data_IF_681399915509
#
_entry.id   IF_681399915509
#
_cell.length_a   1.000
_cell.length_b   1.000
_cell.length_c   1.000
_cell.angle_alpha   90.00
_cell.angle_beta   90.00
_cell.angle_gamma   90.00
#
_symmetry.space_group_name_H-M   'P 1'
#
loop_
_entity.id
_entity.type
_entity.pdbx_description
1 polymer ?
#
# COMPACT_ATOMS: atom_id res chain seq x y z
N UNK A 1 -54.24 2.79 -40.43
CA UNK A 1 -53.13 3.49 -40.16
C UNK A 1 -53.31 3.29 -38.38
N UNK A 2 -52.31 2.98 -38.13
CA UNK A 2 -51.40 2.45 -36.74
C UNK A 2 -50.79 3.63 -36.58
N UNK A 3 -51.32 4.62 -35.21
CA UNK A 3 -50.01 6.20 -35.30
C UNK A 3 -49.31 5.21 -33.92
N UNK A 4 -48.04 4.77 -34.33
CA UNK A 4 -46.91 4.51 -33.10
C UNK A 4 -46.85 5.81 -32.29
N UNK A 5 -46.93 6.01 -31.08
CA UNK A 5 -46.78 7.24 -30.55
C UNK A 5 -44.88 6.54 -29.55
N UNK A 6 -44.25 7.53 -30.23
CA UNK A 6 -43.05 7.32 -29.66
C UNK A 6 -43.11 8.27 -28.94
N UNK A 7 -42.98 7.91 -27.40
CA UNK A 7 -43.04 8.85 -26.38
C UNK A 7 -41.38 9.36 -26.10
N UNK A 8 -40.83 9.95 -26.51
CA UNK A 8 -39.42 10.63 -26.54
C UNK A 8 -40.24 11.18 -24.56
N UNK A 9 -38.84 10.60 -23.81
CA UNK A 9 -39.14 10.46 -22.18
C UNK A 9 -37.56 11.55 -22.58
N UNK A 10 -37.42 12.94 -22.84
CA UNK A 10 -36.41 13.64 -22.52
C UNK A 10 -36.87 13.84 -21.15
N UNK A 11 -36.24 13.23 -19.78
CA UNK A 11 -35.66 13.63 -19.05
C UNK A 11 -34.11 13.81 -19.02
N UNK A 12 -33.74 14.99 -18.64
CA UNK A 12 -32.50 15.72 -18.96
C UNK A 12 -32.08 14.50 -18.13
N UNK A 13 -30.89 13.65 -18.62
CA UNK A 13 -29.98 12.42 -17.78
C UNK A 13 -29.42 13.58 -16.84
N UNK A 14 -29.55 13.09 -15.41
CA UNK A 14 -28.99 13.91 -14.40
C UNK A 14 -27.58 13.70 -14.52
N UNK A 15 -26.78 14.10 -13.86
CA UNK A 15 -25.26 14.20 -13.48
C UNK A 15 -24.60 12.56 -13.60
N UNK A 16 -23.69 12.04 -13.83
CA UNK A 16 -23.15 10.77 -14.10
C UNK A 16 -22.72 10.61 -12.74
N UNK A 17 -23.44 9.49 -11.81
CA UNK A 17 -22.62 9.69 -10.17
C UNK A 17 -21.61 8.75 -9.83
N UNK A 18 -20.59 8.72 -9.18
CA UNK A 18 -19.44 7.34 -9.24
C UNK A 18 -19.01 7.67 -7.75
N UNK A 19 -19.32 6.07 -7.28
CA UNK A 19 -18.70 6.02 -6.04
C UNK A 19 -17.64 5.77 -6.16
N UNK A 20 -16.44 5.97 -5.28
CA UNK A 20 -15.05 5.58 -5.19
C UNK A 20 -15.09 5.10 -3.99
N UNK A 21 -14.59 3.33 -4.02
CA UNK A 21 -14.37 2.97 -2.67
C UNK A 21 -13.08 2.77 -2.34
N UNK A 22 -12.30 3.56 -1.48
CA UNK A 22 -10.74 4.06 -1.06
C UNK A 22 -10.07 5.34 -1.34
N UNK A 23 -9.71 5.59 -0.54
CA UNK A 23 -8.86 7.37 -0.89
C UNK A 23 -7.73 7.03 -0.89
N UNK A 24 -7.06 6.29 -1.72
CA UNK A 24 -5.53 6.37 -1.67
C UNK A 24 -5.03 6.40 -2.99
N UNK A 25 -4.16 6.61 -3.98
CA UNK A 25 -3.81 7.43 -5.24
C UNK A 25 -4.71 6.60 -6.44
N UNK A 26 -4.94 5.72 -6.02
CA UNK A 26 -6.08 5.03 -7.15
C UNK A 26 -7.24 5.62 -7.74
N UNK A 27 -7.95 5.97 -6.09
CA UNK A 27 -9.31 6.64 -6.31
C UNK A 27 -8.80 7.84 -6.36
N UNK A 28 -8.14 8.67 -5.92
CA UNK A 28 -7.87 9.79 -6.30
C UNK A 28 -7.45 10.28 -7.74
N UNK A 29 -6.50 9.48 -8.45
CA UNK A 29 -5.89 9.84 -9.83
C UNK A 29 -7.52 9.57 -10.67
N UNK A 30 -7.90 8.55 -10.47
CA UNK A 30 -9.72 7.86 -11.30
C UNK A 30 -10.31 9.38 -11.12
N UNK A 31 -10.28 9.57 -9.71
CA UNK A 31 -11.30 10.93 -9.52
C UNK A 31 -10.47 12.63 -10.40
N UNK A 32 -9.31 12.70 -10.46
CA UNK A 32 -9.10 13.72 -10.92
C UNK A 32 -8.94 13.50 -12.28
N UNK A 33 -8.74 12.65 -13.28
CA UNK A 33 -9.05 12.55 -14.46
C UNK A 33 -10.36 12.31 -15.24
N UNK A 34 -10.90 11.86 -13.94
CA UNK A 34 -12.70 11.66 -14.63
C UNK A 34 -13.43 13.11 -14.36
N UNK A 35 -13.02 13.73 -13.62
CA UNK A 35 -13.74 15.54 -13.30
C UNK A 35 -13.33 16.03 -14.26
N UNK A 36 -12.39 16.12 -15.21
CA UNK A 36 -11.27 16.48 -16.16
C UNK A 36 -12.07 16.30 -17.95
N UNK A 37 -12.13 14.86 -17.93
CA UNK A 37 -12.57 13.86 -18.99
C UNK A 37 -14.27 14.84 -19.52
N UNK A 38 -15.23 14.18 -18.26
CA UNK A 38 -16.43 13.97 -18.17
C UNK A 38 -16.64 15.30 -17.46
N UNK A 39 -17.00 16.43 -18.00
CA UNK A 39 -17.60 17.40 -16.96
C UNK A 39 -19.07 17.14 -16.30
N UNK A 40 -19.99 16.76 -16.50
CA UNK A 40 -20.94 16.59 -15.87
C UNK A 40 -21.08 14.84 -14.97
N UNK A 41 -19.96 14.89 -14.29
CA UNK A 41 -19.73 13.77 -13.04
C UNK A 41 -19.66 14.39 -11.99
N UNK A 42 -20.58 13.50 -10.83
CA UNK A 42 -20.49 13.99 -9.68
C UNK A 42 -20.11 12.55 -8.68
N UNK A 43 -18.90 12.59 -7.96
CA UNK A 43 -18.12 11.57 -7.39
C UNK A 43 -18.29 11.91 -5.64
N UNK A 44 -18.31 10.34 -5.28
CA UNK A 44 -18.46 10.06 -4.16
C UNK A 44 -17.44 9.56 -3.71
N UNK A 45 -16.62 9.95 -2.56
CA UNK A 45 -15.26 8.96 -2.33
C UNK A 45 -15.61 8.21 -0.78
N UNK A 46 -15.19 7.09 -0.45
CA UNK A 46 -15.51 6.41 0.54
C UNK A 46 -14.36 5.36 1.39
N UNK A 47 -13.77 6.48 2.37
CA UNK A 47 -12.73 5.54 2.94
C UNK A 47 -13.11 4.78 4.46
N UNK A 48 -12.81 4.04 4.81
CA UNK A 48 -12.86 3.28 5.96
C UNK A 48 -12.02 3.88 7.23
N UNK A 49 -11.32 4.65 6.72
CA UNK A 49 -10.80 5.37 7.86
C UNK A 49 -11.15 7.36 8.22
N UNK A 50 -11.05 8.11 9.03
CA UNK A 50 -11.53 9.13 9.43
C UNK A 50 -10.59 9.90 7.78
N UNK A 51 -9.55 9.89 7.81
CA UNK A 51 -8.32 10.24 7.17
C UNK A 51 -7.93 9.74 5.81
N UNK A 52 -7.90 10.29 4.56
CA UNK A 52 -7.71 9.82 3.25
C UNK A 52 -6.14 9.90 3.04
N UNK A 53 -5.77 9.44 1.32
CA UNK A 53 -5.05 9.37 0.90
C UNK A 53 -3.96 7.83 1.28
N UNK A 54 -4.52 6.81 1.92
CA UNK A 54 -3.79 5.67 2.48
C UNK A 54 -2.29 4.98 2.37
N UNK A 55 -1.94 4.86 1.59
CA UNK A 55 -0.70 4.43 1.47
C UNK A 55 0.29 5.24 1.24
N UNK A 56 0.10 6.47 0.82
CA UNK A 56 0.44 7.77 1.20
C UNK A 56 0.73 8.37 2.44
N UNK A 57 -0.12 8.21 2.84
CA UNK A 57 0.17 8.91 4.10
C UNK A 57 0.45 7.46 5.22
N UNK A 58 0.31 6.28 5.33
CA UNK A 58 0.47 5.17 5.90
C UNK A 58 1.39 4.33 5.61
N UNK A 59 1.69 4.33 4.27
CA UNK A 59 2.96 3.07 3.40
C UNK A 59 4.31 3.94 3.46
N UNK A 60 4.24 5.14 3.17
CA UNK A 60 5.56 5.95 2.84
C UNK A 60 6.41 6.43 3.65
N UNK A 61 7.14 5.99 3.80
CA UNK A 61 7.96 6.75 4.90
C UNK A 61 8.85 7.91 5.11
N UNK A 62 8.54 8.06 6.58
CA UNK A 62 8.57 9.04 6.94
C UNK A 62 10.08 10.11 6.30
N UNK A 63 10.44 9.64 6.35
CA UNK A 63 12.41 9.86 5.27
C UNK A 63 11.90 10.29 4.18
N UNK A 64 10.96 10.16 2.97
CA UNK A 64 10.53 10.67 1.53
C UNK A 64 9.32 11.39 1.78
N UNK A 65 9.49 12.36 2.50
CA UNK A 65 8.23 13.67 2.58
C UNK A 65 8.11 14.03 1.12
N UNK A 66 8.99 13.94 0.12
CA UNK A 66 9.10 14.35 -1.19
C UNK A 66 7.89 13.42 -2.51
N UNK A 67 7.52 12.19 -1.66
CA UNK A 67 7.17 11.37 -2.38
C UNK A 67 5.24 11.96 -1.99
N UNK A 68 5.13 12.35 -0.33
CA UNK A 68 3.58 12.69 -0.40
C UNK A 68 2.95 13.72 -1.30
N UNK A 69 3.92 14.68 -1.64
CA UNK A 69 3.74 15.79 -2.48
C UNK A 69 2.66 15.21 -3.27
N UNK A 70 2.47 14.30 -3.71
CA UNK A 70 1.17 13.86 -4.54
C UNK A 70 -0.27 14.15 -3.92
N UNK A 71 -0.29 14.88 -2.80
CA UNK A 71 -1.49 14.85 -1.79
C UNK A 71 -1.47 16.06 -2.37
N UNK A 72 -1.28 16.94 -3.02
CA UNK A 72 -1.44 18.45 -3.22
C UNK A 72 -2.48 18.33 -4.58
N UNK A 73 -2.20 17.26 -5.01
CA UNK A 73 -3.02 16.81 -6.24
C UNK A 73 -4.46 16.11 -5.86
N UNK A 74 -4.27 15.70 -5.16
CA UNK A 74 -5.58 15.63 -4.43
C UNK A 74 -6.20 16.64 -3.52
N UNK A 75 -5.92 17.15 -2.91
CA UNK A 75 -6.27 18.23 -2.18
C UNK A 75 -7.38 19.13 -3.36
N UNK A 76 -6.40 19.63 -4.91
CA UNK A 76 -7.08 19.80 -5.78
C UNK A 76 -8.08 19.70 -6.16
N UNK A 77 -8.25 17.69 -6.11
CA UNK A 77 -9.82 17.24 -6.29
C UNK A 77 -10.86 17.75 -5.39
N UNK A 78 -10.18 17.61 -4.28
CA UNK A 78 -11.55 17.73 -3.05
C UNK A 78 -12.01 18.61 -2.70
N UNK A 79 -11.15 20.30 -3.46
CA UNK A 79 -12.08 21.22 -3.55
C UNK A 79 -12.65 21.49 -4.75
N UNK A 80 -12.83 20.68 -5.38
CA UNK A 80 -14.14 20.77 -6.82
C UNK A 80 -15.42 20.37 -6.08
N UNK A 81 -16.41 21.58 -6.58
CA UNK A 81 -17.45 21.27 -6.01
C UNK A 81 -18.27 20.04 -6.40
N UNK A 82 -18.17 19.04 -7.47
CA UNK A 82 -18.97 17.60 -7.68
C UNK A 82 -17.50 16.70 -6.96
N UNK A 83 -17.21 16.93 -5.87
CA UNK A 83 -16.34 15.84 -5.26
C UNK A 83 -17.14 16.00 -4.08
N UNK A 84 -17.45 14.60 -3.40
CA UNK A 84 -17.61 14.48 -1.87
C UNK A 84 -16.83 13.58 -1.39
N UNK A 85 -16.44 13.66 -0.39
CA UNK A 85 -15.68 12.79 0.55
C UNK A 85 -16.33 11.95 2.08
N UNK A 86 -16.35 10.98 1.97
CA UNK A 86 -17.25 10.53 2.99
C UNK A 86 -15.99 9.14 3.79
N UNK A 87 -14.81 10.24 4.85
CA UNK A 87 -14.14 9.03 5.42
C UNK A 87 -14.86 8.79 7.08
N UNK A 88 -14.49 7.67 7.33
CA UNK A 88 -15.05 6.98 8.41
C UNK A 88 -16.34 6.12 8.13
N UNK A 89 -16.24 5.76 6.90
CA UNK A 89 -17.16 4.99 6.31
C UNK A 89 -16.84 3.90 5.64
N UNK A 90 -16.69 3.05 6.50
CA UNK A 90 -16.27 1.32 5.81
C UNK A 90 -17.13 0.64 5.07
N UNK A 91 -16.63 0.12 3.69
CA UNK A 91 -17.50 -0.85 2.50
C UNK A 91 -17.14 -2.03 2.26
N UNK A 92 -18.17 -2.95 2.55
CA UNK A 92 -18.06 -4.22 2.01
C UNK A 92 -17.70 -5.31 3.85
N UNK A 93 -17.51 -4.47 4.86
CA UNK A 93 -17.59 -4.89 5.39
C UNK A 93 -18.69 -6.03 6.60
N UNK A 94 -19.11 -6.68 7.52
CA UNK A 94 -20.19 -7.73 8.05
C UNK A 94 -20.35 -6.83 9.25
N UNK A 95 -20.70 -5.50 9.31
CA UNK A 95 -20.60 -4.51 10.76
C UNK A 95 -21.97 -3.71 10.31
N UNK A 96 -22.79 -3.90 10.92
CA UNK A 96 -24.01 -2.73 10.70
C UNK A 96 -24.03 -1.04 10.30
N UNK A 97 -22.60 -0.74 11.14
CA UNK A 97 -22.04 0.33 10.55
C UNK A 97 -20.95 0.76 9.47
N UNK A 98 -21.62 -0.34 7.96
CA UNK A 98 -21.06 -0.02 7.17
C UNK A 98 -22.43 0.14 5.89
N UNK A 99 -21.35 0.48 4.83
CA UNK A 99 -22.31 -0.01 3.54
C UNK A 99 -22.07 -0.92 2.42
N UNK A 100 -22.84 -1.61 2.19
CA UNK A 100 -22.58 -3.38 0.78
C UNK A 100 -22.34 -2.76 -0.07
N UNK A 101 -21.69 -3.46 -1.48
CA UNK A 101 -21.51 -3.08 -2.35
C UNK A 101 -22.79 -2.75 -3.04
N UNK A 102 -24.27 -3.73 -2.85
CA UNK A 102 -25.56 -3.64 -2.53
C UNK A 102 -26.24 -1.95 -2.82
N UNK A 103 -25.65 -1.51 -1.53
CA UNK A 103 -26.01 0.01 -1.14
C UNK A 103 -25.48 0.90 -2.49
N UNK A 104 -24.33 0.49 -2.60
CA UNK A 104 -23.65 1.52 -3.24
C UNK A 104 -23.92 1.46 -4.71
N UNK A 105 -24.75 0.27 -5.29
CA UNK A 105 -25.19 -0.32 -6.16
C UNK A 105 -26.14 0.15 -6.92
N UNK A 106 -27.30 0.96 -5.78
CA UNK A 106 -28.68 1.13 -5.87
C UNK A 106 -28.63 2.58 -6.22
N UNK A 107 -27.34 3.06 -5.09
CA UNK A 107 -27.13 4.89 -5.58
C UNK A 107 -26.75 5.52 -6.49
N UNK A 108 -25.56 4.68 -7.05
CA UNK A 108 -24.71 5.27 -7.98
C UNK A 108 -24.40 4.59 -9.59
N UNK A 109 -24.74 5.32 -10.75
CA UNK A 109 -24.59 5.27 -11.81
C UNK A 109 -22.95 4.01 -12.61
N UNK A 110 -22.05 4.28 -11.34
CA UNK A 110 -20.84 3.19 -11.55
C UNK A 110 -20.54 3.30 -10.35
N UNK A 111 -19.48 1.75 -9.77
CA UNK A 111 -18.58 1.72 -8.31
C UNK A 111 -16.99 1.60 -9.26
N UNK A 112 -16.20 2.45 -8.52
CA UNK A 112 -14.71 2.20 -8.82
C UNK A 112 -14.43 1.47 -7.47
N UNK A 113 -14.29 0.57 -7.26
CA UNK A 113 -13.34 -0.78 -6.65
C UNK A 113 -11.62 -0.26 -6.85
N UNK A 114 -10.85 0.30 -5.58
CA UNK A 114 -10.07 0.67 -5.41
C UNK A 114 -9.27 0.55 -3.98
N UNK A 115 -9.72 -0.06 -3.35
CA UNK A 115 -9.55 -0.07 -1.85
C UNK A 115 -8.08 -0.39 -1.37
N UNK A 116 -7.19 -1.12 -2.83
CA UNK A 116 -5.96 -1.47 -2.46
C UNK A 116 -5.41 -2.85 -1.79
N UNK A 117 -4.14 -3.10 -1.21
CA UNK A 117 -4.16 -4.42 -1.09
C UNK A 117 -3.65 -4.70 0.73
N UNK A 118 -5.24 -5.05 0.99
CA UNK A 118 -4.97 -5.12 2.68
C UNK A 118 -4.31 -6.31 3.61
N UNK A 119 -4.10 -7.17 2.89
CA UNK A 119 -3.81 -8.85 3.61
C UNK A 119 -2.16 -8.56 3.46
N UNK A 120 -1.44 -9.38 4.67
CA UNK A 120 0.15 -9.88 4.25
C UNK A 120 0.28 -11.40 3.93
N UNK A 121 1.08 -11.27 2.93
CA UNK A 121 1.24 -12.51 1.94
C UNK A 121 2.15 -13.73 3.04
N UNK A 122 1.62 -14.42 3.84
CA UNK A 122 1.74 -15.35 4.73
C UNK A 122 3.49 -16.37 4.20
N UNK A 123 3.88 -17.03 4.68
CA UNK A 123 5.86 -17.36 4.71
C UNK A 123 4.85 -18.86 4.08
N UNK A 124 3.79 -19.26 5.23
CA UNK A 124 3.77 -20.65 5.14
C UNK A 124 4.49 -21.45 6.36
N UNK A 125 5.58 -21.23 6.92
CA UNK A 125 6.36 -21.92 7.50
C UNK A 125 6.25 -22.10 9.00
N UNK A 126 6.87 -23.58 9.41
CA UNK A 126 6.32 -23.73 10.93
C UNK A 126 7.02 -22.04 11.93
N UNK A 127 6.92 -22.02 13.24
CA UNK A 127 7.06 -20.61 14.00
C UNK A 127 6.46 -19.29 13.04
N UNK A 128 5.82 -19.10 12.36
CA UNK A 128 5.07 -18.13 11.32
C UNK A 128 4.82 -16.84 12.17
N UNK A 129 3.89 -17.58 13.68
CA UNK A 129 3.15 -16.98 14.18
C UNK A 129 3.85 -16.45 15.82
N UNK A 130 5.05 -16.59 16.05
CA UNK A 130 5.87 -16.77 16.93
C UNK A 130 6.07 -15.29 17.43
N UNK A 131 6.27 -14.48 18.69
CA UNK A 131 6.28 -13.16 19.19
C UNK A 131 7.77 -12.76 18.63
N UNK A 132 7.77 -12.01 17.87
CA UNK A 132 8.82 -11.10 17.28
C UNK A 132 9.00 -11.26 15.95
N UNK A 133 8.33 -11.92 15.19
CA UNK A 133 7.80 -11.98 13.90
C UNK A 133 6.75 -11.03 13.35
N UNK A 134 6.86 -9.91 12.14
CA UNK A 134 5.71 -9.23 12.55
C UNK A 134 5.68 -9.10 10.88
N UNK A 135 4.74 -8.51 10.36
CA UNK A 135 4.93 -8.19 8.65
C UNK A 135 4.89 -6.97 8.41
N UNK A 136 5.99 -6.69 7.55
CA UNK A 136 6.54 -4.91 6.61
C UNK A 136 5.11 -4.32 6.65
N UNK A 137 3.67 -4.48 6.55
CA UNK A 137 2.98 -3.77 6.83
C UNK A 137 2.52 -3.00 8.27
N UNK A 138 2.34 -4.38 8.97
CA UNK A 138 2.10 -3.91 10.49
C UNK A 138 3.62 -2.82 11.48
N UNK A 139 4.70 -3.28 10.83
CA UNK A 139 5.94 -2.26 11.08
C UNK A 139 5.80 -1.04 10.44
N UNK A 140 5.41 -0.89 9.39
CA UNK A 140 5.48 0.37 8.35
C UNK A 140 4.27 1.16 8.64
N UNK A 141 3.00 0.37 9.09
CA UNK A 141 1.93 0.99 9.24
C UNK A 141 1.98 1.81 10.97
N UNK A 142 2.82 0.80 11.87
CA UNK A 142 2.92 1.49 13.25
C UNK A 142 4.09 2.59 12.91
N UNK A 143 4.89 2.66 12.01
CA UNK A 143 5.81 3.98 12.61
C UNK A 143 4.98 5.50 11.98
N UNK A 144 4.23 4.39 10.83
CA UNK A 144 3.16 6.08 9.96
C UNK A 144 1.84 6.37 10.73
N UNK A 145 1.29 5.91 11.85
CA UNK A 145 0.51 6.48 12.76
C UNK A 145 -0.85 5.81 12.14
N UNK A 146 -0.62 4.91 11.35
CA UNK A 146 -1.82 3.68 11.03
C UNK A 146 -2.58 3.50 12.14
N UNK A 147 -3.87 3.43 12.20
CA UNK A 147 -4.89 3.44 13.64
C UNK A 147 -4.82 1.91 14.30
N UNK A 148 -4.61 0.67 12.93
CA UNK A 148 -4.62 -0.74 13.49
C UNK A 148 -3.22 -1.06 14.42
N UNK A 149 -2.26 -0.33 13.73
CA UNK A 149 -1.22 -1.05 14.41
C UNK A 149 -0.41 0.10 15.63
N UNK A 150 -0.96 1.25 16.38
CA UNK A 150 -0.46 1.89 17.13
C UNK A 150 -0.21 0.96 18.34
N UNK A 151 -1.09 -0.15 18.53
CA UNK A 151 -0.57 -0.45 20.14
C UNK A 151 0.37 -1.64 19.86
N UNK A 152 0.73 -2.15 18.73
CA UNK A 152 1.81 -2.96 17.87
C UNK A 152 2.94 -3.26 19.24
N UNK A 153 3.41 -3.86 19.73
CA UNK A 153 4.38 -4.57 20.31
C UNK A 153 5.60 -4.97 19.76
N UNK A 154 6.71 -4.38 19.31
CA UNK A 154 7.91 -4.85 19.13
C UNK A 154 8.89 -5.44 19.75
N UNK A 155 9.87 -6.14 19.87
CA UNK A 155 10.77 -6.53 20.50
C UNK A 155 12.23 -5.70 20.19
N UNK A 156 12.07 -4.67 20.11
CA UNK A 156 13.62 -3.28 19.60
C UNK A 156 14.36 -3.57 20.83
N UNK A 157 14.19 -3.73 21.84
CA UNK A 157 15.18 -3.43 23.39
C UNK A 157 15.85 -4.51 23.87
N UNK A 158 15.52 -5.87 22.88
CA UNK A 158 16.07 -7.16 23.19
C UNK A 158 16.51 -8.11 22.41
N UNK A 159 16.83 -7.13 21.35
CA UNK A 159 17.40 -7.93 20.16
C UNK A 159 18.26 -6.75 19.47
N UNK A 160 19.56 -7.41 19.28
CA UNK A 160 20.62 -6.84 18.18
C UNK A 160 20.28 -7.34 16.82
N UNK A 161 19.90 -7.65 16.44
CA UNK A 161 19.68 -8.85 15.30
C UNK A 161 18.65 -8.72 14.65
N UNK A 162 17.93 -8.03 13.14
CA UNK A 162 16.40 -8.61 12.87
C UNK A 162 17.24 -8.77 11.49
N UNK A 163 16.03 -9.22 11.08
CA UNK A 163 15.98 -10.55 9.83
C UNK A 163 14.78 -9.36 9.12
N UNK A 164 14.73 -9.25 7.69
CA UNK A 164 13.54 -8.69 7.09
C UNK A 164 13.62 -9.64 5.46
N UNK A 165 12.60 -10.50 5.07
CA UNK A 165 12.72 -11.42 4.58
C UNK A 165 11.81 -10.53 3.12
N UNK A 166 12.42 -10.40 2.13
CA UNK A 166 12.57 -10.04 0.88
C UNK A 166 13.20 -8.58 0.79
N UNK A 167 13.51 -8.36 -0.72
CA UNK A 167 14.36 -7.90 -1.18
C UNK A 167 13.66 -6.59 -2.04
N UNK A 168 12.60 -5.87 -1.84
CA UNK A 168 11.84 -4.69 -2.15
C UNK A 168 12.21 -3.43 -1.84
N UNK A 169 11.41 -2.59 -1.95
CA UNK A 169 11.83 -0.76 -1.38
C UNK A 169 11.29 -0.95 -0.01
N UNK A 170 10.23 -1.43 -0.13
CA UNK A 170 9.56 -1.71 2.05
C UNK A 170 10.57 -2.19 2.70
N UNK A 171 11.26 -3.21 1.86
CA UNK A 171 12.31 -4.37 3.04
C UNK A 171 13.60 -3.45 3.34
N UNK A 172 13.73 -2.58 2.82
CA UNK A 172 14.96 -1.16 2.74
C UNK A 172 14.19 0.01 3.29
N UNK A 173 13.22 0.03 3.60
CA UNK A 173 12.29 1.24 4.13
C UNK A 173 12.84 0.96 5.64
N UNK A 174 12.37 -0.85 6.15
CA UNK A 174 12.24 -1.25 7.50
C UNK A 174 14.04 -1.10 8.13
N UNK A 175 14.90 -1.26 7.32
CA UNK A 175 16.21 -1.92 7.12
C UNK A 175 16.27 -0.01 7.78
N UNK A 176 16.03 0.69 6.49
CA UNK A 176 15.89 2.14 6.88
C UNK A 176 15.78 3.05 8.34
N UNK A 177 14.88 2.65 8.36
CA UNK A 177 13.89 3.03 10.03
C UNK A 177 14.56 2.57 11.08
N UNK A 178 14.84 1.01 10.99
CA UNK A 178 15.70 0.76 12.54
C UNK A 178 17.22 1.17 12.40
N UNK A 179 17.84 1.71 11.09
CA UNK A 179 18.89 1.63 11.84
C UNK A 179 19.76 3.71 11.57
N UNK A 180 18.76 4.45 10.93
CA UNK A 180 19.40 5.64 11.00
C UNK A 180 18.85 6.20 12.41
N UNK A 181 19.79 7.21 12.30
CA UNK A 181 19.96 7.97 13.85
C UNK A 181 19.04 8.96 13.62
N UNK A 182 17.93 8.28 15.14
CA UNK A 182 16.80 9.02 15.98
C UNK A 182 16.96 10.16 15.58
N UNK A 183 17.92 11.11 15.82
CA UNK A 183 18.06 12.82 15.58
C UNK A 183 17.72 12.91 14.20
N UNK A 184 18.07 12.20 12.82
CA UNK A 184 17.08 12.44 11.66
C UNK A 184 15.81 11.98 11.65
N UNK A 185 15.17 11.16 12.37
CA UNK A 185 13.99 10.63 12.50
C UNK A 185 13.04 11.62 13.05
N UNK A 186 13.85 12.30 14.58
CA UNK A 186 13.13 13.51 14.89
C UNK A 186 12.36 14.47 14.00
N UNK A 187 13.48 14.68 13.19
CA UNK A 187 12.64 16.00 11.92
C UNK A 187 11.76 15.73 10.99
N UNK A 188 10.92 14.07 10.86
CA UNK A 188 10.38 13.85 10.00
C UNK A 188 8.79 13.48 10.83
N UNK A 189 7.76 13.01 9.85
CA UNK A 189 6.25 12.57 10.29
C UNK A 189 6.45 11.54 11.07
N UNK A 190 7.02 10.95 11.22
CA UNK A 190 7.32 9.47 12.14
C UNK A 190 6.46 9.51 13.54
N UNK A 191 5.62 8.59 13.85
CA UNK A 191 4.62 9.00 15.10
C UNK A 191 5.61 8.79 16.05
N UNK A 192 5.34 9.88 17.28
CA UNK A 192 6.33 10.33 18.67
C UNK A 192 6.16 8.70 19.67
N UNK A 193 5.30 7.95 19.45
CA UNK A 193 5.66 6.59 20.27
C UNK A 193 6.66 5.45 19.55
N UNK A 194 6.47 5.71 18.03
CA UNK A 194 7.54 4.82 17.48
C UNK A 194 8.90 5.61 17.67
N UNK A 195 9.04 7.06 17.52
CA UNK A 195 10.20 7.69 17.85
C UNK A 195 10.96 7.12 18.88
N UNK A 196 9.96 7.01 20.37
CA UNK A 196 10.28 6.67 21.20
C UNK A 196 11.05 5.28 21.49
N UNK A 197 10.17 4.85 21.12
CA UNK A 197 10.53 3.18 21.23
C UNK A 197 12.43 2.98 20.37
N UNK A 198 12.00 3.74 19.47
CA UNK A 198 13.37 3.56 18.43
C UNK A 198 14.26 3.66 19.00
N UNK A 199 14.10 5.02 19.78
CA UNK A 199 15.20 5.68 20.68
C UNK A 199 15.89 4.49 21.69
N UNK A 200 14.68 3.83 22.35
CA UNK A 200 14.88 2.61 23.04
C UNK A 200 15.66 1.12 22.36
N UNK A 201 15.89 0.83 21.29
CA UNK A 201 15.88 0.09 20.23
C UNK A 201 17.76 -0.48 20.51
N UNK A 202 17.64 -1.64 20.97
CA UNK A 202 19.06 -2.49 20.64
C UNK A 202 19.68 -2.72 19.06
N UNK A 203 18.90 -2.50 18.39
CA UNK A 203 18.80 -3.18 16.61
C UNK A 203 20.14 -2.69 16.07
N UNK A 204 21.21 -3.14 16.06
CA UNK A 204 22.63 -3.10 15.48
C UNK A 204 22.49 -3.14 14.19
N UNK A 205 21.81 -4.32 13.17
CA UNK A 205 21.92 -5.40 12.48
C UNK A 205 20.84 -5.85 11.88
N UNK A 206 21.04 -5.61 10.61
CA UNK A 206 19.70 -5.82 9.64
C UNK A 206 19.80 -7.08 8.27
N UNK A 207 19.50 -7.87 8.46
CA UNK A 207 19.65 -9.13 7.73
C UNK A 207 18.31 -8.62 6.07
N UNK A 208 18.80 -8.17 4.93
CA UNK A 208 17.80 -8.27 4.04
C UNK A 208 17.97 -9.30 3.50
N UNK A 209 16.91 -10.19 3.15
CA UNK A 209 17.48 -12.26 2.91
C UNK A 209 16.28 -11.98 1.93
N UNK A 210 17.15 -12.07 0.31
CA UNK A 210 16.34 -12.81 -0.64
C UNK A 210 16.50 -14.25 -1.06
N UNK A 211 14.91 -14.96 -1.37
CA UNK A 211 15.14 -16.69 -2.24
C UNK A 211 16.19 -15.90 -3.56
N UNK A 212 15.99 -15.27 -4.39
CA UNK A 212 16.82 -14.96 -5.43
C UNK A 212 18.39 -14.73 -5.14
N UNK A 213 19.08 -14.07 -6.63
CA UNK A 213 20.13 -13.28 -6.71
C UNK A 213 20.12 -12.22 -6.90
N UNK A 214 20.99 -11.05 -6.84
CA UNK A 214 20.96 -9.73 -6.79
C UNK A 214 20.58 -9.39 -8.01
N UNK A 215 20.64 -10.04 -9.60
CA UNK A 215 19.87 -9.46 -10.96
C UNK A 215 18.49 -9.15 -10.43
N UNK A 216 17.73 -10.35 -9.37
CA UNK A 216 15.96 -10.54 -9.38
C UNK A 216 15.85 -9.42 -8.21
N UNK A 217 16.30 -8.49 -7.53
CA UNK A 217 15.85 -7.99 -6.70
C UNK A 217 14.97 -6.78 -6.88
N UNK A 218 14.24 -6.62 -6.35
CA UNK A 218 12.83 -5.51 -6.31
C UNK A 218 13.24 -4.37 -5.95
N UNK A 219 13.90 -3.91 -5.05
CA UNK A 219 14.53 -2.34 -4.91
C UNK A 219 14.74 -1.82 -6.08
N UNK A 220 14.34 -0.41 -5.69
CA UNK A 220 15.54 0.76 -6.55
C UNK A 220 16.45 0.92 -6.36
N UNK A 221 17.34 2.07 -7.63
CA UNK A 221 18.00 2.34 -7.49
C UNK A 221 18.45 3.75 -6.88
N UNK A 222 17.26 4.43 -6.23
CA UNK A 222 17.09 5.12 -5.73
C UNK A 222 16.95 4.69 -3.70
N UNK A 223 16.43 4.03 -3.58
CA UNK A 223 16.41 3.16 -2.48
C UNK A 223 17.83 2.61 -1.87
N UNK A 224 17.96 1.64 -2.72
CA UNK A 224 19.40 1.51 -2.22
C UNK A 224 20.51 2.27 -2.46
N UNK A 225 20.59 3.44 -2.84
CA UNK A 225 21.46 4.25 -2.57
C UNK A 225 21.55 5.48 -0.86
N UNK A 226 20.21 5.67 -0.43
CA UNK A 226 20.01 6.57 0.42
C UNK A 226 20.22 4.89 1.04
N UNK A 227 19.83 3.43 1.24
CA UNK A 227 20.57 3.03 2.04
C UNK A 227 21.99 2.92 2.62
N UNK A 228 22.78 2.96 0.99
CA UNK A 228 24.05 2.93 1.45
C UNK A 228 24.64 3.91 1.70
N UNK A 229 24.15 5.37 1.66
CA UNK A 229 24.19 6.38 2.30
C UNK A 229 24.36 6.60 3.85
N UNK A 230 23.34 5.74 4.73
CA UNK A 230 23.14 5.74 5.55
C UNK A 230 23.78 5.93 6.62
N UNK A 231 23.85 7.19 7.12
CA UNK A 231 25.22 7.31 8.30
C UNK A 231 25.13 6.72 9.34
N UNK A 232 26.97 6.25 9.53
CA UNK A 232 27.49 5.25 10.58
C UNK A 232 26.54 3.60 10.36
N UNK A 233 26.29 3.51 9.36
CA UNK A 233 25.84 1.72 8.99
C UNK A 233 26.76 1.53 7.56
N UNK A 234 27.30 0.14 7.91
CA UNK A 234 27.78 -0.25 6.99
C UNK A 234 27.39 -1.59 6.13
N UNK A 235 27.47 -1.28 4.87
CA UNK A 235 26.60 -2.35 3.45
C UNK A 235 27.64 -3.86 3.96
N UNK A 236 27.28 -5.17 4.02
CA UNK A 236 28.00 -5.97 4.46
C UNK A 236 26.96 -7.00 3.10
N UNK A 237 27.71 -7.91 2.56
CA UNK A 237 27.46 -8.71 1.47
C UNK A 237 28.68 -9.90 0.80
N UNK A 238 28.03 -11.48 0.61
CA UNK A 238 28.84 -11.70 0.06
C UNK A 238 29.28 -11.10 -1.61
N UNK A 239 30.42 -10.21 -1.43
CA UNK A 239 30.82 -9.23 -3.07
C UNK A 239 31.05 -10.11 -3.90
N UNK A 240 31.95 -11.75 -4.13
CA UNK A 240 32.30 -12.28 -4.98
C UNK A 240 31.13 -12.99 -5.90
N UNK A 241 30.18 -13.46 -5.11
CA UNK A 241 28.71 -13.73 -5.46
C UNK A 241 28.28 -12.60 -5.89
N UNK A 242 28.08 -11.66 -5.49
CA UNK A 242 27.30 -10.49 -6.51
C UNK A 242 28.18 -10.29 -8.13
N UNK A 243 29.68 -9.91 -7.87
CA UNK A 243 30.25 -10.06 -9.13
C UNK A 243 30.49 -11.26 -9.75
N UNK A 244 30.06 -12.19 -9.23
CA UNK A 244 29.53 -13.42 -10.34
C UNK A 244 28.64 -13.43 -10.66
N UNK A 245 27.74 -12.93 -10.56
CA UNK A 245 26.18 -12.86 -10.45
C UNK A 245 26.16 -11.63 -11.90
N UNK A 246 26.51 -10.68 -11.12
CA UNK A 246 26.85 -9.69 -12.80
C UNK A 246 27.56 -9.77 -13.67
N UNK A 247 28.53 -10.50 -13.67
CA UNK A 247 29.20 -11.16 -14.87
C UNK A 247 28.51 -12.11 -15.82
N UNK A 248 27.99 -12.75 -15.24
CA UNK A 248 27.02 -14.30 -16.02
C UNK A 248 25.60 -13.30 -16.57
N UNK A 249 25.46 -12.46 -15.95
CA UNK A 249 24.01 -11.44 -16.44
C UNK A 249 24.21 -10.09 -17.55
N UNK A 250 25.57 -10.01 -18.06
CA UNK A 250 25.94 -8.98 -18.19
C UNK A 250 25.59 -8.70 -19.68
N UNK A 251 24.70 -9.59 -20.29
CA UNK A 251 24.14 -9.30 -22.00
C UNK A 251 22.43 -9.06 -21.31
N UNK A 252 22.16 -9.30 -20.39
CA UNK A 252 20.71 -8.58 -20.11
C UNK A 252 21.06 -7.68 -19.08
N UNK A 253 22.15 -7.24 -18.14
CA UNK A 253 22.29 -6.02 -17.12
C UNK A 253 22.32 -5.08 -18.97
N UNK A 254 23.34 -5.06 -19.36
CA UNK A 254 23.67 -3.71 -20.21
C UNK A 254 22.37 -3.65 -21.60
N UNK A 255 21.52 -4.05 -21.64
CA UNK A 255 20.37 -3.68 -22.04
C UNK A 255 18.77 -3.09 -21.20
N UNK A 256 19.00 -3.30 -19.62
CA UNK A 256 18.15 -2.76 -18.75
C UNK A 256 19.25 -1.73 -18.48
N UNK A 257 18.58 -0.11 -18.77
CA UNK A 257 19.76 1.04 -18.15
C UNK A 257 19.37 1.11 -16.82
N UNK A 258 17.90 0.78 -15.89
CA UNK A 258 17.89 0.82 -14.59
C UNK A 258 18.19 0.09 -13.95
N UNK A 259 18.67 -1.17 -13.98
CA UNK A 259 19.03 -2.65 -13.68
C UNK A 259 20.98 -2.35 -14.15
N UNK A 260 21.38 -1.81 -14.59
CA UNK A 260 22.82 -1.61 -14.64
C UNK A 260 23.01 -0.47 -13.75
N UNK A 261 22.73 0.56 -13.86
CA UNK A 261 22.47 1.45 -12.84
C UNK A 261 22.54 1.02 -11.24
N UNK A 262 21.55 -0.11 -10.60
CA UNK A 262 21.61 -0.79 -9.70
C UNK A 262 22.66 -1.85 -9.62
N UNK A 263 22.76 -2.50 -10.68
CA UNK A 263 24.28 -3.51 -9.95
C UNK A 263 25.30 -2.91 -9.61
N UNK A 264 25.33 -1.68 -10.95
CA UNK A 264 26.91 -0.90 -10.47
C UNK A 264 27.21 -0.37 -9.15
N UNK A 265 25.58 0.08 -8.50
CA UNK A 265 25.81 0.71 -6.93
C UNK A 265 26.23 -0.48 -5.34
N UNK A 266 25.48 -1.67 -5.72
CA UNK A 266 26.02 -2.78 -5.34
C UNK A 266 27.14 -3.52 -5.35
N UNK A 267 27.56 -3.56 -6.72
CA UNK A 267 29.06 -3.78 -6.89
C UNK A 267 29.99 -2.58 -6.00
N UNK A 268 29.80 -1.39 -6.22
CA UNK A 268 30.33 -0.28 -5.24
C UNK A 268 30.63 -0.59 -3.84
N UNK A 269 29.53 -1.18 -3.72
CA UNK A 269 29.21 -1.02 -2.28
C UNK A 269 29.25 0.35 -1.70
N UNK A 270 28.88 -0.07 0.06
CA UNK A 270 28.75 1.34 0.91
C UNK A 270 30.32 2.56 0.81
N UNK A 271 30.00 3.51 1.24
CA UNK A 271 31.83 4.10 1.43
C UNK A 271 32.10 4.07 2.98
N UNK A 272 30.86 3.90 3.77
CA UNK A 272 31.20 3.45 4.93
C UNK A 272 32.00 2.17 5.21
N UNK A 273 32.93 1.64 6.34
CA UNK A 273 33.51 0.24 6.72
C UNK A 273 33.33 0.39 8.31
N UNK A 274 33.74 -0.49 8.65
CA UNK A 274 33.71 -0.71 10.56
C UNK A 274 32.86 0.10 11.23
N UNK A 275 31.59 0.08 11.09
CA UNK A 275 30.92 0.49 12.09
C UNK A 275 30.02 -0.25 12.63
N UNK A 276 29.32 0.40 13.96
CA UNK A 276 28.71 -0.49 15.12
C UNK A 276 27.82 -1.04 14.28
N UNK A 277 26.61 -0.14 13.21
CA UNK A 277 25.29 -0.51 13.00
C UNK A 277 25.80 -1.12 11.17
N UNK A 278 24.90 -2.38 10.76
CA UNK A 278 25.26 -2.62 9.68
C UNK A 278 23.91 -3.34 9.07
N UNK A 279 23.88 -3.38 7.91
CA UNK A 279 22.46 -3.94 6.86
C UNK A 279 23.38 -4.76 5.79
N UNK A 280 23.41 -5.99 6.13
CA UNK A 280 23.32 -7.50 5.34
C UNK A 280 22.50 -7.67 3.96
N UNK A 281 22.81 -7.65 2.68
CA UNK A 281 22.09 -8.33 1.76
C UNK A 281 22.58 -9.98 1.79
N UNK A 282 21.67 -10.58 2.02
CA UNK A 282 22.00 -12.11 2.28
C UNK A 282 20.81 -12.68 0.75
N UNK A 283 21.38 -13.39 0.07
CA UNK A 283 20.78 -14.21 -1.15
C UNK A 283 20.36 -15.33 -1.30
N UNK A 284 19.90 -15.93 -1.94
CA UNK A 284 19.68 -17.42 -2.40
C UNK A 284 19.27 -17.82 -0.81
N UNK A 285 18.63 -17.37 -0.35
CA UNK A 285 17.74 -17.82 0.77
C UNK A 285 16.09 -18.40 1.17
N UNK A 286 15.58 -18.78 1.16
CA UNK A 286 14.33 -18.94 1.58
C UNK A 286 14.22 -19.56 2.92
N UNK A 287 13.18 -18.91 3.75
CA UNK A 287 13.13 -19.02 4.82
C UNK A 287 12.43 -20.45 5.69
N UNK A 288 12.87 -21.41 5.72
CA UNK A 288 12.51 -22.59 6.16
C UNK A 288 11.25 -23.35 7.46
N UNK A 289 12.09 -22.63 8.43
CA UNK A 289 11.58 -22.24 9.91
C UNK A 289 11.76 -21.14 11.24
N UNK A 290 10.92 -20.72 11.68
CA UNK A 290 11.36 -19.71 12.85
C UNK A 290 11.79 -20.71 14.33
N UNK A 291 12.66 -20.12 14.41
CA UNK A 291 13.29 -20.62 15.42
C UNK A 291 13.08 -19.87 16.87
N UNK A 292 12.33 -20.61 17.84
CA UNK A 292 12.00 -19.88 19.21
C UNK A 292 12.28 -20.66 20.33
N UNK A 293 12.54 -19.19 21.40
CA UNK A 293 12.74 -19.56 23.00
C UNK A 293 11.52 -18.67 23.68
N UNK A 294 11.29 -19.78 24.65
CA UNK A 294 10.15 -18.95 25.23
C UNK A 294 8.96 -18.20 24.91
N UNK A 295 8.78 -18.84 23.25
CA UNK A 295 7.47 -18.26 22.56
C UNK A 295 8.10 -16.82 22.37
N UNK A 296 9.33 -16.88 21.84
CA UNK A 296 10.23 -15.05 21.33
C UNK A 296 10.57 -15.75 19.93
N UNK A 297 10.63 -15.18 19.87
CA UNK A 297 11.82 -15.29 18.16
C UNK A 297 12.89 -15.53 18.97
N UNK A 298 14.23 -16.38 18.09
CA UNK A 298 15.90 -16.79 18.75
C UNK A 298 16.64 -16.87 17.62
N UNK A 299 15.91 -16.94 16.84
CA UNK A 299 16.36 -17.33 15.34
C UNK A 299 15.58 -17.64 14.14
N UNK A 300 16.30 -17.73 12.66
CA UNK A 300 15.77 -18.16 11.66
C UNK A 300 16.40 -19.14 10.93
N UNK A 301 15.93 -20.00 10.32
CA UNK A 301 16.90 -21.28 9.47
C UNK A 301 16.21 -20.88 8.07
N UNK A 302 16.99 -21.28 7.08
CA UNK A 302 16.97 -20.94 5.91
C UNK A 302 17.31 -22.29 5.00
N UNK A 303 16.37 -22.71 4.32
CA UNK A 303 16.94 -23.42 2.75
C UNK A 303 18.00 -22.34 2.45
N UNK A 304 19.11 -23.19 1.63
CA UNK A 304 20.25 -22.21 0.78
C UNK A 304 19.82 -22.69 -0.72
N UNK A 305 19.44 -21.69 -1.48
CA UNK A 305 18.82 -21.89 -3.25
C UNK A 305 20.03 -22.26 -4.11
N UNK A 306 19.52 -22.94 -5.14
CA UNK A 306 20.58 -22.10 -6.21
C UNK A 306 19.26 -21.68 -7.21
N UNK A 307 19.58 -21.15 -8.31
CA UNK A 307 18.57 -20.49 -9.66
C UNK A 307 19.03 -21.37 -10.96
N UNK A 308 17.80 -21.47 -10.79
CA UNK A 308 17.38 -22.77 -12.57
C UNK A 308 16.45 -21.88 -13.41
N UNK A 309 16.60 -22.11 -14.23
CA UNK A 309 16.29 -21.12 -15.51
C UNK A 309 16.93 -20.76 -16.59
N UNK A 310 15.69 -20.18 -17.34
CA UNK A 310 16.55 -18.71 -18.46
C UNK A 310 16.97 -17.48 -17.60
N UNK A 311 17.89 -16.80 -17.66
CA UNK A 311 18.29 -15.47 -17.12
C UNK A 311 16.94 -14.82 -16.50
N UNK A 312 16.08 -14.46 -17.48
CA UNK A 312 15.27 -13.87 -17.64
C UNK A 312 14.14 -13.88 -16.91
N UNK A 313 13.78 -15.64 -16.34
CA UNK A 313 12.86 -15.81 -15.25
C UNK A 313 13.53 -16.65 -14.24
N UNK A 314 14.89 -16.57 -14.03
CA UNK A 314 15.35 -17.73 -12.98
C UNK A 314 14.48 -17.49 -11.60
N UNK A 315 14.19 -19.27 -11.65
CA UNK A 315 13.66 -19.67 -10.50
C UNK A 315 14.66 -19.89 -9.13
N UNK A 316 14.34 -19.66 -7.76
CA UNK A 316 14.80 -20.44 -6.56
C UNK A 316 14.90 -22.18 -6.22
N UNK A 317 15.27 -22.54 -6.61
CA UNK A 317 15.42 -24.40 -6.03
C UNK A 317 15.92 -24.12 -4.76
N UNK A 318 15.46 -25.26 -3.93
CA UNK A 318 16.10 -25.65 -2.76
C UNK A 318 17.35 -26.65 -2.87
N UNK A 319 17.92 -26.45 -2.33
CA UNK A 319 19.48 -27.43 -2.24
C UNK A 319 19.24 -28.90 -1.59
N UNK A 320 18.79 -28.53 -0.27
CA UNK A 320 18.35 -29.34 0.59
C UNK A 320 19.18 -29.15 1.96
N UNK A 321 20.36 -27.91 1.09
CA UNK A 321 21.55 -27.59 2.54
C UNK A 321 20.63 -26.62 3.49
N UNK A 322 20.83 -26.21 4.48
CA UNK A 322 20.22 -25.85 5.99
C UNK A 322 21.36 -24.55 6.56
N UNK A 323 21.20 -23.38 6.79
CA UNK A 323 21.44 -22.74 7.66
C UNK A 323 20.60 -21.81 8.74
N UNK A 324 21.11 -21.28 9.23
CA UNK A 324 20.63 -20.59 10.75
C UNK A 324 21.03 -19.12 11.12
N UNK A 325 20.38 -18.54 11.60
CA UNK A 325 20.72 -17.06 11.51
C UNK A 325 20.00 -15.98 12.83
N UNK A 326 20.81 -16.79 13.81
CA UNK A 326 20.32 -15.93 15.53
C UNK A 326 19.49 -14.29 14.96
N UNK A 327 18.41 -14.21 15.77
CA UNK A 327 17.98 -12.88 15.73
C UNK A 327 16.66 -12.81 16.75
N UNK A 328 16.20 -11.79 17.32
CA UNK A 328 15.36 -11.56 18.27
C UNK A 328 13.77 -11.01 17.35
N UNK A 329 13.73 -10.74 16.10
CA UNK A 329 12.75 -9.97 15.35
C UNK A 329 13.15 -10.88 13.41
N UNK A 330 12.09 -10.73 13.00
CA UNK A 330 11.52 -10.99 11.67
C UNK A 330 10.58 -10.33 10.77
N UNK A 331 10.89 -9.44 10.12
CA UNK A 331 9.59 -9.14 9.30
C UNK A 331 9.72 -9.29 7.94
N UNK A 332 8.39 -10.01 7.56
CA UNK A 332 7.71 -10.56 6.36
C UNK A 332 7.54 -9.39 5.45
N UNK A 333 8.40 -9.09 4.33
CA UNK A 333 8.40 -7.59 3.27
C UNK A 333 7.86 -8.92 1.78
N UNK A 334 7.53 -9.97 1.82
CA UNK A 334 7.28 -10.74 0.58
C UNK A 334 6.03 -10.31 -0.46
N UNK A 335 5.04 -9.32 -0.07
CA UNK A 335 3.88 -8.59 -0.91
C UNK A 335 2.97 -9.06 0.09
N UNK A 336 1.90 -8.09 -0.80
CA UNK A 336 0.31 -7.71 -0.11
C UNK A 336 -0.43 -8.86 -0.67
N UNK A 337 -1.93 -9.04 -0.20
CA UNK A 337 -3.09 -9.52 -1.15
C UNK A 337 -3.85 -8.66 -0.63
N UNK A 338 -5.19 -8.48 -1.55
CA UNK A 338 -6.17 -7.80 -1.81
C UNK A 338 -7.41 -8.63 -1.08
N UNK A 339 -7.84 -8.20 0.25
CA UNK A 339 -9.43 -8.61 0.19
C UNK A 339 -10.76 -8.94 -0.71
N UNK A 340 -11.21 -10.01 -0.27
CA UNK A 340 -12.42 -9.47 -1.02
C UNK A 340 -13.28 -9.21 -0.41
N UNK A 341 -14.60 -8.65 -1.36
CA UNK A 341 -15.46 -7.79 -0.88
C UNK A 341 -17.11 -8.80 -0.99
N UNK A 342 -17.81 -8.93 -0.38
CA UNK A 342 -19.51 -9.26 -0.50
C UNK A 342 -19.77 -9.01 -1.65
N UNK A 343 -19.94 -10.16 -2.52
CA UNK A 343 -20.93 -9.39 -3.94
C UNK A 343 -20.07 -8.71 -4.98
N UNK A 344 -18.49 -8.93 -4.96
CA UNK A 344 -18.08 -8.51 -6.23
C UNK A 344 -16.92 -10.02 -6.71
N UNK A 345 -16.68 -10.13 -7.91
CA UNK A 345 -15.84 -11.56 -7.95
C UNK A 345 -14.35 -11.21 -7.25
N UNK A 346 -13.98 -12.12 -7.28
CA UNK A 346 -12.19 -12.51 -6.52
C UNK A 346 -11.39 -13.61 -7.08
N UNK A 347 -9.97 -13.22 -7.53
CA UNK A 347 -9.06 -14.58 -7.71
C UNK A 347 -8.16 -14.30 -6.36
N UNK A 348 -8.84 -15.41 -6.11
CA UNK A 348 -7.71 -15.98 -4.48
C UNK A 348 -6.74 -16.15 -4.56
N UNK A 349 -6.24 -16.82 -5.50
CA UNK A 349 -4.95 -17.26 -6.30
C UNK A 349 -4.39 -15.86 -6.14
N UNK A 350 -4.74 -15.22 -7.22
CA UNK A 350 -3.42 -13.58 -7.80
C UNK A 350 -4.19 -12.49 -6.48
N UNK A 351 -5.20 -12.55 -5.98
CA UNK A 351 -5.31 -11.75 -4.55
C UNK A 351 -5.78 -10.84 -5.30
N UNK A 352 -6.70 -10.18 -6.30
CA UNK A 352 -7.28 -8.97 -7.24
C UNK A 352 -8.75 -9.52 -7.33
N UNK A 353 -9.37 -8.54 -8.21
CA UNK A 353 -10.51 -8.76 -9.11
C UNK A 353 -10.01 -9.28 -10.47
N UNK A 354 -10.36 -9.97 -10.86
CA UNK A 354 -10.41 -9.99 -12.19
C UNK A 354 -11.11 -9.06 -12.89
N UNK A 355 -10.48 -8.57 -14.28
CA UNK A 355 -10.91 -7.53 -14.64
C UNK A 355 -10.36 -7.17 -16.48
N UNK A 356 -10.70 -6.48 -16.93
CA UNK A 356 -10.15 -6.09 -18.94
C UNK A 356 -10.17 -4.44 -18.56
N UNK A 357 -8.89 -3.75 -18.57
CA UNK A 357 -8.78 -2.63 -18.63
C UNK A 357 -9.88 -1.29 -17.31
N UNK A 358 -9.57 -2.25 -16.25
CA UNK A 358 -10.41 -2.09 -15.14
C UNK A 358 -11.97 -2.40 -14.93
N UNK A 359 -12.83 -3.11 -16.21
CA UNK A 359 -13.62 -3.35 -15.75
C UNK A 359 -13.77 -4.98 -15.43
N UNK A 360 -14.60 -4.62 -14.19
CA UNK A 360 -14.74 -6.52 -13.79
C UNK A 360 -15.67 -7.45 -14.05
N UNK A 361 -15.08 -8.40 -14.05
CA UNK A 361 -15.28 -9.39 -14.74
C UNK A 361 -15.97 -10.44 -13.64
N UNK A 362 -16.92 -11.27 -13.88
CA UNK A 362 -17.81 -12.15 -14.06
C UNK A 362 -17.88 -13.65 -14.79
N UNK A 363 -17.10 -13.82 -14.48
CA UNK A 363 -16.70 -15.45 -15.58
C UNK A 363 -16.09 -14.35 -16.70
N UNK A 364 -16.40 -14.96 -17.98
CA UNK A 364 -16.55 -13.96 -19.25
C UNK A 364 -17.26 -12.64 -19.43
N UNK A 365 -17.69 -12.73 -18.83
CA UNK A 365 -18.79 -11.27 -18.66
C UNK A 365 -18.52 -10.14 -17.80
N UNK A 366 -17.98 -8.91 -18.34
CA UNK A 366 -18.78 -7.69 -17.58
C UNK A 366 -19.42 -7.40 -16.82
N UNK A 367 -19.47 -6.87 -15.87
CA UNK A 367 -19.86 -6.23 -15.11
C UNK A 367 -20.37 -5.02 -15.39
N UNK A 368 -21.56 -4.57 -15.62
CA UNK A 368 -21.91 -3.06 -16.09
C UNK A 368 -21.87 -2.31 -15.06
N UNK A 369 -21.03 -0.88 -15.22
CA UNK A 369 -21.18 -0.02 -14.43
C UNK A 369 -19.99 -0.23 -13.14
N UNK A 370 -18.82 -1.56 -12.95
CA UNK A 370 -18.71 -1.92 -11.76
C UNK A 370 -16.94 -1.59 -12.23
N UNK A 371 -16.45 -0.77 -12.12
CA UNK A 371 -14.22 -0.78 -12.01
C UNK A 371 -13.48 -1.41 -11.06
N UNK A 372 -12.24 -1.06 -11.28
CA UNK A 372 -11.46 -1.44 -10.58
C UNK A 372 -9.79 -0.34 -11.05
N UNK A 373 -9.32 0.00 -9.95
CA UNK A 373 -8.18 0.29 -9.94
C UNK A 373 -6.81 0.23 -9.18
N UNK A 374 -5.76 0.55 -9.59
CA UNK A 374 -4.43 0.54 -8.27
C UNK A 374 -4.17 -0.76 -8.27
N UNK A 375 -3.77 -1.29 -6.85
CA UNK A 375 -3.46 -2.60 -6.28
C UNK A 375 -4.08 -3.74 -6.27
N UNK A 376 -5.77 -3.38 -6.32
CA UNK A 376 -6.49 -4.42 -6.62
C UNK A 376 -6.91 -4.66 -7.80
N UNK A 377 -6.66 -4.08 -8.99
CA UNK A 377 -6.36 -4.68 -10.49
C UNK A 377 -5.28 -5.18 -11.11
N UNK A 378 -4.56 -4.55 -10.95
CA UNK A 378 -2.81 -5.08 -10.89
C UNK A 378 -2.27 -5.83 -10.00
N UNK A 379 -2.60 -5.64 -8.60
CA UNK A 379 -1.43 -6.58 -7.68
C UNK A 379 -0.55 -5.73 -7.00
N UNK A 380 -0.50 -5.69 -5.65
CA UNK A 380 0.49 -4.57 -5.22
C UNK A 380 2.08 -4.84 -5.80
N UNK A 381 2.52 -4.15 -6.65
CA UNK A 381 3.47 -3.90 -7.73
C UNK A 381 3.32 -2.47 -7.90
N UNK A 382 4.65 -1.80 -8.04
CA UNK A 382 5.36 -0.31 -8.99
C UNK A 382 4.81 0.38 -7.49
N UNK A 383 5.09 1.42 -8.22
CA UNK A 383 5.50 2.56 -7.38
C UNK A 383 4.30 3.72 -7.86
N UNK A 384 4.04 4.56 -6.69
CA UNK A 384 2.78 5.76 -6.96
C UNK A 384 2.49 6.07 -8.54
N UNK A 385 3.12 6.25 -9.62
CA UNK A 385 3.29 7.00 -10.89
C UNK A 385 2.91 5.65 -11.61
N UNK A 386 2.82 4.00 -11.31
CA UNK A 386 2.58 3.51 -11.72
C UNK A 386 0.96 3.08 -11.63
N UNK A 387 1.01 3.68 -10.46
CA UNK A 387 -0.64 3.51 -10.12
C UNK A 387 -1.63 4.53 -10.64
N UNK A 388 -1.02 5.92 -10.65
CA UNK A 388 -1.85 6.99 -11.37
C UNK A 388 -1.93 6.52 -12.94
N UNK A 389 -0.80 5.90 -13.88
CA UNK A 389 -1.19 5.73 -14.88
C UNK A 389 -1.91 4.50 -15.12
N UNK A 390 -2.18 3.13 -13.88
CA UNK A 390 -3.07 2.67 -14.47
C UNK A 390 -4.83 3.16 -13.97
N UNK A 391 -4.94 3.94 -12.97
CA UNK A 391 -5.80 5.14 -12.52
C UNK A 391 -6.57 5.98 -13.55
N UNK A 392 -5.84 6.09 -14.74
CA UNK A 392 -6.07 6.57 -15.84
C UNK A 392 -6.57 6.33 -16.80
N UNK A 393 -6.13 4.55 -16.88
CA UNK A 393 -6.42 3.66 -18.10
C UNK A 393 -7.95 3.77 -17.53
N UNK A 394 -8.14 3.38 -16.53
CA UNK A 394 -9.66 3.04 -15.54
C UNK A 394 -10.42 4.19 -16.23
N UNK A 395 -9.83 4.93 -15.98
CA UNK A 395 -11.07 6.42 -15.47
C UNK A 395 -11.07 7.03 -17.54
N UNK A 396 -10.25 6.71 -17.97
CA UNK A 396 -10.14 6.74 -20.09
C UNK A 396 -11.39 5.73 -20.16
N UNK A 397 -11.19 4.31 -19.18
CA UNK A 397 -12.40 3.54 -19.99
C UNK A 397 -13.58 3.60 -19.57
N UNK A 398 -14.04 4.25 -18.43
CA UNK A 398 -15.79 4.62 -18.18
C UNK A 398 -15.65 5.81 -18.86
N UNK A 399 -14.53 7.06 -19.28
CA UNK A 399 -15.47 7.77 -20.32
C UNK A 399 -15.72 7.51 -21.27
N UNK A 400 -15.01 6.23 -22.09
CA UNK A 400 -15.73 5.14 -23.26
C UNK A 400 -16.67 4.72 -23.18
N UNK A 401 -16.87 4.29 -22.25
CA UNK A 401 -18.00 3.75 -22.02
C UNK A 401 -19.70 4.91 -21.43
N UNK A 402 -19.06 5.44 -21.43
CA UNK A 402 -20.17 6.61 -21.54
C UNK A 402 -20.27 7.54 -22.61
N UNK A 403 -19.10 7.41 -23.47
CA UNK A 403 -19.46 8.25 -24.75
C UNK A 403 -20.42 6.91 -26.13
N UNK A 404 -20.49 5.73 -25.70
CA UNK A 404 -20.31 4.47 -26.37
C UNK A 404 -22.28 4.45 -25.86
N UNK A 405 -22.29 4.91 -24.67
CA UNK A 405 -23.72 4.84 -24.47
C UNK A 405 -23.97 2.91 -23.19
N UNK A 406 -22.62 2.72 -23.10
CA UNK A 406 -22.78 1.50 -22.51
C UNK A 406 -23.61 1.47 -21.19
N UNK A 407 -24.59 0.69 -21.26
CA UNK A 407 -24.81 -0.28 -19.98
C UNK A 407 -23.95 0.33 -18.50
N UNK A 408 -24.86 1.14 -17.51
CA UNK A 408 -24.26 1.17 -16.43
C UNK A 408 -25.45 0.61 -15.25
N UNK A 409 -24.79 0.99 -13.92
CA UNK A 409 -25.56 0.20 -13.06
C UNK A 409 -27.54 0.24 -12.98
N UNK A 410 -28.12 -0.81 -13.06
CA UNK A 410 -29.51 -0.43 -13.24
C UNK A 410 -30.00 0.29 -12.47
N UNK A 411 -30.39 1.42 -12.14
CA UNK A 411 -30.94 2.15 -11.26
C UNK A 411 -32.33 1.16 -10.87
N UNK A 412 -32.76 0.42 -9.37
CA UNK A 412 -34.03 0.16 -8.92
C UNK A 412 -35.50 1.13 -9.41
N UNK A 413 -35.66 1.19 -9.66
CA UNK A 413 -36.67 2.26 -10.25
C UNK A 413 -38.21 2.08 -9.23
N UNK A 414 -37.89 0.63 -8.54
CA UNK A 414 -39.24 1.08 -7.69
C UNK A 414 -38.94 1.98 -5.95
N UNK A 415 -38.12 2.76 -6.20
CA UNK A 415 -37.87 3.59 -4.66
C UNK A 415 -37.70 4.90 -5.56
N UNK A 416 -38.05 6.04 -4.60
CA UNK A 416 -37.42 7.38 -4.71
C UNK A 416 -36.16 7.21 -4.52
N UNK A 417 -35.13 8.32 -5.60
CA UNK A 417 -33.86 8.25 -5.20
C UNK A 417 -33.36 9.50 -4.24
N UNK A 418 -33.08 8.31 -2.88
CA UNK A 418 -33.10 8.57 -1.71
C UNK A 418 -31.17 9.30 -1.33
N UNK A 419 -30.69 10.02 -1.15
CA UNK A 419 -29.14 10.55 -1.41
C UNK A 419 -28.64 9.41 -0.50
N UNK A 420 -27.63 8.75 -0.40
CA UNK A 420 -26.52 8.31 0.07
C UNK A 420 -26.38 8.46 1.59
N UNK A 421 -26.60 10.36 1.79
CA UNK A 421 -26.43 10.62 3.00
C UNK A 421 -27.68 10.12 3.95
N UNK A 422 -28.87 9.58 3.62
CA UNK A 422 -30.08 9.30 3.91
C UNK A 422 -29.55 7.91 4.73
N UNK A 423 -28.99 7.13 4.17
CA UNK A 423 -28.82 5.48 3.99
C UNK A 423 -26.90 5.88 5.24
N UNK A 424 -26.72 6.61 4.86
CA UNK A 424 -25.87 7.04 6.35
C UNK A 424 -26.40 7.21 7.59
N UNK A 425 -27.52 8.23 7.74
CA UNK A 425 -28.06 8.57 8.76
C UNK A 425 -29.02 6.98 9.58
N UNK A 426 -29.41 6.65 8.83
CA UNK A 426 -30.22 5.64 8.96
C UNK A 426 -29.17 4.42 9.55
N UNK A 427 -28.19 4.35 9.25
CA UNK A 427 -27.40 3.44 9.98
C UNK A 427 -26.45 3.99 10.49
N UNK A 428 -26.55 5.05 11.29
CA UNK A 428 -26.18 5.67 12.55
C UNK A 428 -24.62 6.09 12.09
N UNK A 429 -24.13 6.26 10.60
CA UNK A 429 -22.89 6.53 10.42
C UNK A 429 -22.34 7.60 10.17
N UNK A 430 -21.48 8.30 11.22
CA UNK A 430 -20.66 9.86 11.33
C UNK A 430 -20.01 10.03 10.12
N UNK A 431 -20.33 10.23 8.85
CA UNK A 431 -18.85 10.30 8.00
C UNK A 431 -18.09 11.48 8.19
N UNK A 432 -16.73 11.45 8.05
CA UNK A 432 -15.71 12.39 8.10
C UNK A 432 -15.34 13.03 6.45
N UNK A 433 -16.33 14.12 6.52
CA UNK A 433 -15.90 14.96 5.01
C UNK A 433 -14.43 15.78 4.75
N UNK A 434 -14.65 15.89 3.83
CA UNK A 434 -12.68 16.63 3.49
C UNK A 434 -12.25 17.59 4.53
N UNK A 435 -13.39 18.72 4.49
CA UNK A 435 -13.44 19.70 5.33
C UNK A 435 -12.86 19.26 6.65
N UNK A 436 -13.84 18.47 7.23
CA UNK A 436 -13.35 18.02 9.06
C UNK A 436 -11.63 17.27 8.55
N UNK A 437 -11.53 16.16 7.59
CA UNK A 437 -10.25 16.12 7.48
C UNK A 437 -9.25 17.02 7.43
N UNK A 438 -9.96 18.14 6.93
CA UNK A 438 -8.85 19.55 7.08
C UNK A 438 -8.33 20.59 8.26
N UNK A 439 -9.35 19.72 9.40
CA UNK A 439 -9.46 20.40 10.77
C UNK A 439 -8.43 19.13 11.48
N UNK A 440 -8.94 18.14 11.46
CA UNK A 440 -7.30 17.24 12.14
C UNK A 440 -6.17 17.06 11.70
N UNK A 441 -6.14 17.67 10.13
CA UNK A 441 -4.83 17.80 9.93
C UNK A 441 -3.98 18.82 10.09
N UNK A 442 -4.77 20.49 10.24
CA UNK A 442 -4.78 21.40 10.70
C UNK A 442 -4.13 21.07 12.21
N UNK A 443 -5.06 20.57 13.32
CA UNK A 443 -4.52 20.10 14.31
C UNK A 443 -3.11 18.88 14.48
N UNK A 444 -3.36 18.46 13.44
CA UNK A 444 -1.58 17.52 13.43
C UNK A 444 -0.40 18.30 13.33
N UNK A 445 -0.85 19.31 12.39
CA UNK A 445 -0.06 20.36 12.01
C UNK A 445 1.06 21.22 13.33
N UNK A 446 -0.13 21.51 14.05
CA UNK A 446 -0.28 22.59 15.49
C UNK A 446 0.34 21.73 16.03
N UNK A 447 0.13 20.58 16.54
CA UNK A 447 1.22 19.42 17.52
C UNK A 447 2.28 19.04 16.68
N UNK A 448 2.58 19.07 15.71
CA UNK A 448 3.90 18.93 14.93
C UNK A 448 4.56 19.98 15.38
N UNK A 449 4.12 21.17 15.03
CA UNK A 449 4.84 22.28 15.24
C UNK A 449 5.46 22.42 16.65
N UNK A 450 5.00 22.59 18.04
CA UNK A 450 5.08 22.26 19.27
C UNK A 450 6.28 21.20 19.46
N UNK A 451 6.43 19.85 18.66
CA UNK A 451 7.25 19.14 18.74
C UNK A 451 8.79 19.07 18.11
N UNK A 452 8.23 20.25 16.93
CA UNK A 452 9.53 20.92 16.04
C UNK A 452 9.28 19.73 15.06
N UNK A 453 8.49 19.06 14.58
CA UNK A 453 7.92 18.25 13.04
C UNK A 453 7.30 18.98 12.22
N UNK A 454 7.22 18.40 11.13
CA UNK A 454 6.64 18.58 9.82
C UNK A 454 4.73 18.27 10.33
N UNK A 455 4.47 17.29 10.85
CA UNK A 455 3.23 17.27 11.77
C UNK A 455 3.55 15.87 12.88
N UNK A 456 2.45 15.69 13.79
CA UNK A 456 2.69 14.95 14.54
C UNK A 456 0.92 14.26 14.65
N UNK A 457 0.97 12.64 13.68
CA UNK A 457 -0.24 12.68 13.14
C UNK A 457 -1.06 12.32 14.69
N UNK A 458 -2.49 11.72 14.45
CA UNK A 458 -3.10 10.89 15.34
C UNK A 458 -2.99 9.97 14.94
N UNK A 459 -3.30 8.64 16.08
CA UNK A 459 -2.66 7.16 15.47
C UNK A 459 -4.24 6.80 16.55
N UNK A 460 -5.35 6.88 16.67
CA UNK A 460 -6.20 6.94 17.16
C UNK A 460 -7.61 7.21 16.29
N UNK A 461 -8.36 6.72 16.27
CA UNK A 461 -9.94 6.84 15.05
C UNK A 461 -10.41 8.08 16.52
N UNK A 462 -10.71 7.61 17.29
CA UNK A 462 -11.47 8.64 18.62
C UNK A 462 -10.64 9.59 18.38
N UNK A 463 -9.19 10.02 18.85
CA UNK A 463 -8.17 10.74 18.99
C UNK A 463 -8.97 12.35 17.55
N UNK A 464 -8.95 11.51 16.17
CA UNK A 464 -9.36 12.16 15.23
C UNK A 464 -10.70 12.74 15.56
N UNK A 465 -11.60 11.42 15.58
CA UNK A 465 -12.94 12.26 15.73
C UNK A 465 -13.06 13.55 17.26
N UNK A 466 -12.65 13.32 18.38
CA UNK A 466 -12.56 14.45 19.28
C UNK A 466 -12.01 15.59 18.52
N UNK A 467 -11.00 15.97 17.88
CA UNK A 467 -10.93 17.35 17.35
C UNK A 467 -11.81 17.66 16.46
N UNK A 468 -13.08 16.99 15.96
CA UNK A 468 -14.22 17.13 15.57
C UNK A 468 -15.64 17.59 16.63
N UNK A 469 -15.34 17.10 17.94
CA UNK A 469 -15.94 17.41 18.82
C UNK A 469 -17.14 16.09 18.82
N UNK A 470 -16.65 14.82 18.07
CA UNK A 470 -17.29 13.43 18.23
C UNK A 470 -16.64 12.75 19.01
N UNK A 471 -17.53 12.08 19.71
CA UNK A 471 -17.30 10.93 20.89
C UNK A 471 -17.28 9.48 20.04
#
# INVERSE_FOLDING_TARGET
>A
MSIISRAFTTAAAGPFKLAIVGSGPAGFYTAHRLLKEWPNTQIDMFDSLPVPHGLVRFGVAPDHPEVKNVMTTFDKVAEDDRFRFFGNVPVGTNSSKSLSIKDLQNHFDAVLLSYGASEDRKMGIPGEDTFGVESARSFVGWYNGHPYYRDLKLALDDTETAVVVGQGNVALDIARILLSPIDQLRKTDITEYALEALSKSRVKHVHVVGRRGPVQVSFTSKELREQMSLPGVEFKADMDFIKREITESQPFISKNRPLKRLMGLLEKGSPTKNADKSWTAKFLRSPAEILAENNRVSGIKYEINRLEGPLEKRRAVGTGEYESQECGMVFTSIGYKSLPIEGVPFDHGQGRVPNAYGKILSGDNELAGMYTAGWLKRGPTGVIVSTMTDAYETADTIVDDLKNGRDMLARCSSQPQQDVDQLLKERDIQPVSYQDWKKIEAAEFAVGNTLGKPREKFSRIQDMLAVLGRS
#
